data_IF_324341903348
#
_entry.id   IF_324341903348
#
_cell.length_a   1.000
_cell.length_b   1.000
_cell.length_c   1.000
_cell.angle_alpha   90.00
_cell.angle_beta   90.00
_cell.angle_gamma   90.00
#
_symmetry.space_group_name_H-M   'P 1'
#
loop_
_entity.id
_entity.type
_entity.pdbx_description
1 polymer ?
#
# COMPACT_ATOMS: atom_id res chain seq x y z
N UNK A 1 -19.89 -2.33 3.15
CA UNK A 1 -19.09 -3.43 2.75
C UNK A 1 -17.81 -3.69 3.97
N UNK A 2 -17.56 -4.27 4.96
CA UNK A 2 -16.73 -4.43 5.83
C UNK A 2 -15.43 -4.14 5.64
N UNK A 3 -14.93 -3.24 6.66
CA UNK A 3 -13.36 -2.61 6.35
C UNK A 3 -12.02 -3.97 5.84
N UNK A 4 -12.41 -5.22 6.17
CA UNK A 4 -11.35 -5.84 5.31
C UNK A 4 -11.98 -6.45 3.92
N UNK A 5 -12.87 -5.76 3.30
CA UNK A 5 -13.06 -6.34 2.18
C UNK A 5 -12.64 -4.60 1.10
N UNK A 6 -13.07 -3.95 2.12
CA UNK A 6 -12.40 -2.36 1.50
C UNK A 6 -10.77 -2.12 1.69
N UNK A 7 -10.36 -2.74 2.76
CA UNK A 7 -8.51 -2.76 2.53
C UNK A 7 -7.74 -4.39 1.37
N UNK A 8 -8.32 -5.17 1.15
CA UNK A 8 -8.27 -6.12 0.23
C UNK A 8 -8.66 -5.04 -1.15
N UNK A 9 -10.12 -4.76 -1.63
CA UNK A 9 -10.14 -3.85 -2.28
C UNK A 9 -9.04 -2.98 -3.18
N UNK A 10 -8.26 -2.47 -1.94
CA UNK A 10 -7.64 -1.04 -1.51
C UNK A 10 -6.34 -1.83 -2.71
N UNK A 11 -5.68 -2.97 -2.85
CA UNK A 11 -4.56 -3.55 -3.26
C UNK A 11 -4.37 -4.53 -4.44
N UNK A 12 -5.81 -4.42 -5.20
CA UNK A 12 -6.16 -4.71 -6.54
C UNK A 12 -5.75 -4.18 -7.58
N UNK A 13 -5.82 -2.53 -8.03
CA UNK A 13 -5.62 -2.21 -8.43
C UNK A 13 -5.52 -0.18 -8.18
N UNK A 14 -5.18 0.56 -9.16
CA UNK A 14 -5.00 2.07 -8.85
C UNK A 14 -6.37 2.35 -8.48
N UNK A 15 -7.40 1.40 -9.35
CA UNK A 15 -8.91 1.89 -9.45
C UNK A 15 -9.27 1.36 -8.30
N UNK A 16 -9.02 0.15 -7.69
CA UNK A 16 -9.98 -0.55 -6.72
C UNK A 16 -9.33 0.82 -5.51
N UNK A 17 -7.85 0.88 -5.72
CA UNK A 17 -7.44 1.81 -4.18
C UNK A 17 -8.80 3.30 -4.19
N UNK A 18 -8.78 3.93 -5.15
CA UNK A 18 -9.47 5.06 -5.02
C UNK A 18 -10.75 4.85 -4.80
N UNK A 19 -11.72 3.83 -5.11
CA UNK A 19 -13.07 3.08 -4.78
C UNK A 19 -12.56 2.55 -3.30
N UNK A 20 -11.51 1.70 -2.40
CA UNK A 20 -11.58 1.82 -1.13
C UNK A 20 -11.54 2.88 -0.47
N UNK A 21 -10.93 3.96 -0.97
CA UNK A 21 -10.78 5.53 -0.07
C UNK A 21 -12.24 6.39 -0.42
N UNK A 22 -12.81 6.18 -1.29
CA UNK A 22 -14.30 6.88 -1.24
C UNK A 22 -15.42 5.84 -0.29
N UNK A 23 -15.54 4.66 -0.27
CA UNK A 23 -15.65 3.82 0.59
C UNK A 23 -16.20 3.91 1.89
N UNK A 24 -14.25 4.52 2.13
CA UNK A 24 -13.84 4.31 3.65
C UNK A 24 -14.23 5.83 4.40
N UNK A 25 -14.25 6.99 3.04
CA UNK A 25 -14.55 8.29 3.67
C UNK A 25 -16.27 8.24 4.24
N UNK A 26 -17.08 7.35 3.08
CA UNK A 26 -18.57 7.46 3.65
C UNK A 26 -18.78 6.80 5.27
N UNK A 27 -18.02 5.88 4.68
CA UNK A 27 -18.03 5.01 6.25
C UNK A 27 -16.97 4.32 6.74
N UNK A 28 -16.44 5.05 7.69
CA UNK A 28 -14.97 4.66 8.12
C UNK A 28 -14.86 3.28 8.99
N UNK A 29 -13.46 2.77 8.51
CA UNK A 29 -13.01 1.64 9.51
C UNK A 29 -11.42 1.89 9.48
N UNK A 30 -11.08 1.69 10.56
CA UNK A 30 -9.40 1.94 11.02
C UNK A 30 -8.62 1.06 10.04
N UNK A 31 -9.34 -0.63 10.08
CA UNK A 31 -8.38 -1.41 9.17
C UNK A 31 -8.19 -1.04 8.06
N UNK A 32 -9.68 -0.48 7.30
CA UNK A 32 -9.44 0.15 5.68
C UNK A 32 -8.50 1.30 5.38
N UNK A 33 -8.83 1.77 6.64
CA UNK A 33 -7.55 3.37 6.94
C UNK A 33 -6.32 3.11 6.74
N UNK A 34 -6.06 2.24 7.87
CA UNK A 34 -4.37 1.74 7.64
C UNK A 34 -4.04 1.02 6.38
N UNK A 35 -4.75 0.20 5.55
CA UNK A 35 -4.20 -0.34 4.59
C UNK A 35 -4.21 0.55 3.31
N UNK A 36 -5.20 1.74 3.00
CA UNK A 36 -5.07 2.60 2.25
C UNK A 36 -4.04 3.38 2.24
N UNK A 37 -3.51 3.71 3.85
CA UNK A 37 -2.37 4.60 3.68
C UNK A 37 -1.13 3.24 3.51
N UNK A 38 -0.85 2.66 3.55
CA UNK A 38 0.04 1.61 3.69
C UNK A 38 0.14 1.24 1.96
N UNK A 39 -1.15 0.75 1.21
CA UNK A 39 -0.83 0.75 -0.26
C UNK A 39 -0.39 1.80 -0.76
N UNK A 40 -0.91 2.86 -0.51
CA UNK A 40 -0.69 4.64 -0.98
C UNK A 40 1.10 4.71 -0.99
N UNK A 41 1.71 4.39 0.02
CA UNK A 41 2.74 4.32 0.77
C UNK A 41 3.71 3.63 -0.10
N UNK A 42 3.49 1.89 -0.55
CA UNK A 42 3.72 1.41 -1.52
C UNK A 42 4.09 1.94 -2.74
N UNK A 43 2.45 2.14 -3.04
CA UNK A 43 2.64 2.77 -4.49
C UNK A 43 3.51 3.75 -4.99
N UNK A 44 4.02 4.97 -4.36
CA UNK A 44 4.40 6.07 -4.63
C UNK A 44 5.86 5.71 -4.12
N UNK A 45 6.61 4.88 -3.00
CA UNK A 45 7.71 3.96 -3.21
C UNK A 45 8.11 3.42 -4.26
N UNK A 46 7.30 2.49 -4.26
CA UNK A 46 7.51 1.69 -5.51
C UNK A 46 7.94 2.62 -6.92
N UNK A 47 6.82 3.79 -7.22
CA UNK A 47 6.95 4.74 -8.59
C UNK A 47 8.18 5.31 -8.30
N UNK A 48 8.58 6.52 -7.17
CA UNK A 48 9.88 6.74 -7.30
C UNK A 48 11.14 6.22 -7.10
N UNK A 49 10.90 4.98 -6.65
CA UNK A 49 12.24 4.51 -6.38
C UNK A 49 12.87 3.88 -7.87
N UNK A 50 11.69 3.48 -8.81
CA UNK A 50 12.16 2.91 -9.51
C UNK A 50 12.54 3.87 -10.61
N UNK A 51 11.55 4.91 -11.04
CA UNK A 51 11.82 6.46 -11.52
C UNK A 51 13.88 6.48 -11.48
N UNK A 52 14.01 6.72 -10.33
CA UNK A 52 15.27 7.10 -9.86
C UNK A 52 16.44 6.18 -9.81
N UNK A 53 16.10 4.53 -9.64
CA UNK A 53 16.89 3.70 -10.60
C UNK A 53 17.43 3.11 -11.28
N UNK A 54 16.31 3.73 -11.82
CA UNK A 54 16.46 3.71 -13.48
C UNK A 54 17.43 4.32 -14.13
N UNK A 55 17.33 5.83 -13.74
CA UNK A 55 17.85 6.77 -14.05
C UNK A 55 19.93 6.32 -13.91
N UNK A 56 20.35 5.15 -13.24
CA UNK A 56 21.30 4.90 -12.82
C UNK A 56 21.49 3.17 -13.38
N UNK A 57 20.53 2.47 -12.96
CA UNK A 57 21.15 0.78 -13.57
C UNK A 57 19.67 -0.07 -13.79
N UNK A 58 19.24 -0.19 -14.81
CA UNK A 58 18.02 -1.72 -15.55
C UNK A 58 17.98 -2.30 -14.50
N UNK A 59 19.25 -2.77 -13.74
CA UNK A 59 19.33 -3.97 -12.96
C UNK A 59 18.55 -3.65 -11.18
N UNK A 60 19.44 -2.35 -11.08
CA UNK A 60 18.84 -1.73 -9.59
C UNK A 60 17.40 -1.62 -9.28
N UNK A 61 16.48 -0.82 -10.84
CA UNK A 61 15.05 -0.97 -11.37
C UNK A 61 14.49 -1.60 -11.04
N UNK A 62 15.34 -2.86 -11.36
CA UNK A 62 14.56 -3.96 -11.31
C UNK A 62 14.13 -4.89 -10.14
N UNK A 63 15.55 -5.26 -9.49
CA UNK A 63 15.65 -5.38 -8.23
C UNK A 63 15.03 -4.64 -6.81
N UNK A 64 14.71 -3.24 -7.10
CA UNK A 64 13.57 -1.76 -6.75
C UNK A 64 11.98 -3.02 -6.67
N UNK A 65 12.30 -3.70 -8.00
CA UNK A 65 10.98 -3.73 -8.05
C UNK A 65 10.38 -4.99 -7.57
N UNK A 66 11.51 -5.85 -7.72
CA UNK A 66 11.09 -7.17 -6.31
C UNK A 66 10.56 -6.78 -4.97
N UNK A 67 11.20 -5.61 -4.30
CA UNK A 67 11.32 -5.23 -3.27
C UNK A 67 9.91 -4.66 -2.89
N UNK A 68 9.05 -4.16 -3.75
CA UNK A 68 8.10 -3.46 -3.55
C UNK A 68 6.77 -4.36 -4.30
N UNK A 69 7.13 -5.59 -4.82
CA UNK A 69 6.42 -6.57 -5.10
C UNK A 69 6.09 -7.58 -3.78
N UNK A 70 7.69 -7.55 -2.90
CA UNK A 70 7.18 -8.41 -1.99
C UNK A 70 6.74 -7.53 -0.76
N UNK A 71 6.78 -6.23 -0.36
CA UNK A 71 6.09 -5.52 0.29
C UNK A 71 4.53 -5.34 0.14
N UNK A 72 4.23 -5.08 -1.50
CA UNK A 72 2.76 -5.30 -1.62
C UNK A 72 2.03 -6.78 -1.36
N UNK A 73 2.88 -8.10 -1.60
CA UNK A 73 2.37 -9.21 -1.12
C UNK A 73 1.94 -9.34 0.21
N UNK A 74 3.68 -8.88 1.31
CA UNK A 74 3.09 -8.92 2.72
C UNK A 74 1.91 -7.93 3.34
N UNK A 75 2.01 -6.43 2.54
CA UNK A 75 0.83 -5.86 2.70
C UNK A 75 -0.60 -6.83 2.51
N UNK A 76 -1.05 -7.26 1.47
CA UNK A 76 -1.89 -7.91 0.62
C UNK A 76 -2.43 -9.04 1.96
N UNK A 77 -1.47 -10.29 2.10
CA UNK A 77 -1.36 -11.44 3.06
C UNK A 77 -1.77 -10.70 4.54
N UNK A 78 -1.24 -9.28 4.93
CA UNK A 78 -1.69 -9.23 6.44
C UNK A 78 -3.06 -8.63 6.30
N UNK A 79 -3.69 -7.91 5.17
CA UNK A 79 -4.98 -7.66 5.00
C UNK A 79 -5.57 -8.60 5.06
N UNK A 80 -5.49 -10.10 3.97
CA UNK A 80 -6.45 -11.03 4.32
C UNK A 80 -6.45 -12.01 5.50
N UNK A 81 -5.69 -11.91 6.12
CA UNK A 81 -5.71 -12.92 7.34
C UNK A 81 -6.10 -11.52 8.67
N UNK A 82 -6.82 -10.80 8.26
CA UNK A 82 -7.14 -9.38 9.66
C UNK A 82 -6.16 -9.34 10.14
N UNK A 83 -4.66 -9.05 9.93
CA UNK A 83 -3.94 -8.45 10.64
C UNK A 83 -3.42 -7.02 10.64
N UNK A 84 -3.78 -5.98 11.43
CA UNK A 84 -2.71 -4.83 11.10
C UNK A 84 -1.39 -4.46 10.99
N UNK A 85 -0.67 -5.39 10.00
CA UNK A 85 0.61 -5.54 10.24
C UNK A 85 1.25 -3.96 9.53
N UNK A 86 2.22 -3.50 10.03
CA UNK A 86 2.70 -2.55 9.16
C UNK A 86 4.14 -3.29 8.00
N UNK A 87 4.19 -2.77 6.67
CA UNK A 87 5.08 -3.29 6.24
C UNK A 87 6.92 -3.20 6.68
N UNK A 88 7.40 -3.76 6.94
CA UNK A 88 8.65 -3.60 7.87
C UNK A 88 9.36 -2.96 7.11
N UNK A 89 10.25 -2.18 7.78
CA UNK A 89 11.13 -0.54 7.87
C UNK A 89 10.37 0.23 7.52
N UNK A 90 9.38 0.46 6.49
CA UNK A 90 8.83 1.84 6.47
C UNK A 90 7.33 2.01 6.29
N UNK A 91 6.38 0.65 7.15
CA UNK A 91 5.38 0.87 6.87
C UNK A 91 4.81 1.95 8.16
N UNK A 92 5.35 2.19 8.87
CA UNK A 92 5.30 3.43 9.74
C UNK A 92 5.21 4.62 9.40
N UNK A 93 6.25 5.11 8.92
CA UNK A 93 6.51 6.39 7.81
C UNK A 93 4.65 6.24 6.97
N UNK A 94 4.32 5.06 6.43
CA UNK A 94 2.99 5.72 5.52
C UNK A 94 2.11 5.98 6.42
N UNK A 95 1.93 5.45 7.95
CA UNK A 95 1.03 5.60 8.55
C UNK A 95 0.86 7.33 8.89
N UNK A 96 2.19 7.54 9.09
CA UNK A 96 2.36 8.81 9.59
C UNK A 96 1.93 10.12 8.26
N UNK A 97 2.97 9.75 7.05
CA UNK A 97 2.62 10.73 6.02
C UNK A 97 1.32 10.70 5.47
N UNK A 98 0.22 9.64 5.57
CA UNK A 98 -1.15 9.39 5.00
C UNK A 98 -1.86 9.67 6.41
N UNK A 99 -2.00 10.14 7.22
CA UNK A 99 -2.38 9.37 8.47
C UNK A 99 -3.99 10.39 8.29
N UNK A 100 -4.00 11.65 7.62
CA UNK A 100 -5.28 12.68 6.93
C UNK A 100 -6.47 11.48 6.05
N UNK A 101 -5.82 10.24 5.78
CA UNK A 101 -6.50 9.67 5.05
C UNK A 101 -7.46 8.25 6.02
#
# INVERSE_FOLDING_TARGET
MNGKAKAILAHITIIGWVIALILNMKDRDEFASFYIRQYLGIMIAGLLGNLALSLISTTAAMIWGVIILIAWLISLISAVTDKKNETPVIGQYFQQWFKGL
#
